data_IF_515950745471
#
_entry.id   IF_515950745471
#
_cell.length_a   1.000
_cell.length_b   1.000
_cell.length_c   1.000
_cell.angle_alpha   90.00
_cell.angle_beta   90.00
_cell.angle_gamma   90.00
#
_symmetry.space_group_name_H-M   'P 1'
#
loop_
_entity.id
_entity.type
_entity.pdbx_description
1 polymer ?
#
# COMPACT_ATOMS: atom_id res chain seq x y z
N UNK A 1 16.08 -17.34 7.72
CA UNK A 1 14.94 -16.11 7.96
C UNK A 1 15.59 -15.02 7.50
N UNK A 2 16.78 -14.05 7.30
CA UNK A 2 16.99 -13.29 6.45
C UNK A 2 17.16 -12.88 5.66
N UNK A 3 17.03 -13.96 4.62
CA UNK A 3 17.24 -14.16 3.37
C UNK A 3 15.51 -13.62 2.70
N UNK A 4 14.07 -14.01 3.63
CA UNK A 4 12.88 -14.21 3.32
C UNK A 4 12.56 -12.70 3.55
N UNK A 5 12.49 -11.82 4.48
CA UNK A 5 12.29 -10.56 4.52
C UNK A 5 12.42 -10.09 3.98
N UNK A 6 12.83 -9.79 2.93
CA UNK A 6 12.71 -8.89 1.64
C UNK A 6 11.77 -8.91 0.76
N UNK A 7 11.80 -10.29 0.74
CA UNK A 7 10.59 -10.55 0.19
C UNK A 7 8.85 -10.65 0.29
N UNK A 8 8.94 -10.59 1.62
CA UNK A 8 7.31 -10.14 2.66
C UNK A 8 7.16 -8.63 2.71
N UNK A 9 8.71 -7.83 2.47
CA UNK A 9 8.10 -6.37 1.97
C UNK A 9 7.64 -6.17 0.77
N UNK A 10 8.37 -6.71 -0.11
CA UNK A 10 7.69 -6.80 -1.44
C UNK A 10 6.41 -7.31 -1.99
N UNK A 11 6.15 -8.47 -1.02
CA UNK A 11 4.63 -8.67 -1.34
C UNK A 11 3.49 -8.17 -0.52
N UNK A 12 3.66 -7.24 0.42
CA UNK A 12 3.07 -6.44 1.46
C UNK A 12 3.00 -5.32 0.37
N UNK A 13 4.16 -4.66 -0.14
CA UNK A 13 3.61 -3.44 -0.78
C UNK A 13 2.72 -3.72 -1.95
N UNK A 14 3.46 -5.38 -2.64
CA UNK A 14 2.23 -5.32 -3.84
C UNK A 14 0.50 -5.49 -3.44
N UNK A 15 0.33 -6.24 -2.30
CA UNK A 15 -0.89 -6.31 -1.70
C UNK A 15 -1.51 -5.03 -1.54
N UNK A 16 -0.94 -4.34 -0.98
CA UNK A 16 -1.13 -2.73 -0.72
C UNK A 16 -1.56 -1.60 -1.65
N UNK A 17 -1.27 -2.05 -2.66
CA UNK A 17 -1.21 -1.42 -4.48
C UNK A 17 -2.49 -1.89 -4.87
N UNK A 18 -2.86 -3.41 -4.83
CA UNK A 18 -3.46 -4.07 -5.61
C UNK A 18 -4.94 -3.84 -4.73
N UNK A 19 -4.70 -4.03 -3.53
CA UNK A 19 -5.92 -3.80 -2.75
C UNK A 19 -6.56 -2.17 -2.84
N UNK A 20 -5.43 -1.22 -2.89
CA UNK A 20 -5.65 0.47 -2.93
C UNK A 20 -6.35 0.55 -4.44
N UNK A 21 -6.18 0.17 -6.15
CA UNK A 21 -6.32 0.00 -6.86
C UNK A 21 -7.53 -0.47 -7.11
N UNK A 22 -8.03 -1.96 -6.39
CA UNK A 22 -9.49 -2.06 -6.82
C UNK A 22 -10.86 -1.03 -5.44
N UNK A 23 -10.21 -0.98 -4.51
CA UNK A 23 -10.82 0.17 -3.69
C UNK A 23 -11.19 1.56 -4.73
N UNK A 24 -10.16 2.17 -5.35
CA UNK A 24 -9.96 3.63 -5.89
C UNK A 24 -11.37 3.06 -7.03
N UNK A 25 -11.43 2.18 -7.78
CA UNK A 25 -12.39 1.85 -8.58
C UNK A 25 -14.05 1.34 -8.10
N UNK A 26 -13.71 1.35 -6.83
CA UNK A 26 -15.20 1.11 -6.62
C UNK A 26 -15.36 2.76 -6.20
N UNK A 27 -16.24 3.16 -6.26
CA UNK A 27 -16.88 4.73 -6.29
C UNK A 27 -17.32 4.67 -4.54
N UNK A 28 -16.51 4.68 -3.43
CA UNK A 28 -17.82 4.86 -1.74
C UNK A 28 -17.79 6.09 -1.64
N UNK A 29 -18.29 6.11 -0.50
CA UNK A 29 -18.19 7.31 0.13
C UNK A 29 -17.67 7.46 1.20
N UNK A 30 -16.97 6.76 1.69
CA UNK A 30 -16.02 6.58 2.57
C UNK A 30 -14.66 5.57 2.45
N UNK A 31 -13.47 5.88 2.36
CA UNK A 31 -11.99 5.50 2.18
C UNK A 31 -11.50 5.32 3.46
N UNK A 32 -11.28 4.28 3.95
CA UNK A 32 -10.34 4.10 4.89
C UNK A 32 -8.81 3.79 4.27
N UNK A 33 -8.14 4.85 4.71
CA UNK A 33 -6.51 4.93 4.46
C UNK A 33 -5.64 4.10 5.28
N UNK A 34 -5.70 4.19 6.76
CA UNK A 34 -5.01 3.46 7.90
C UNK A 34 -5.64 3.60 9.31
N UNK A 35 -5.52 2.77 10.36
CA UNK A 35 -5.70 2.71 11.31
C UNK A 35 -6.90 3.80 11.52
N UNK A 36 -8.43 3.59 11.23
CA UNK A 36 -9.38 4.26 11.54
C UNK A 36 -9.36 5.55 10.76
N UNK A 37 -8.45 6.40 10.17
CA UNK A 37 -8.99 7.40 9.50
C UNK A 37 -8.85 7.07 8.26
N UNK A 38 -10.35 7.92 7.54
CA UNK A 38 -10.85 8.09 6.52
C UNK A 38 -10.77 9.13 5.42
N UNK A 39 -11.01 8.95 4.54
CA UNK A 39 -11.17 9.93 3.82
C UNK A 39 -12.28 9.98 2.40
N UNK A 40 -13.00 11.23 2.16
CA UNK A 40 -14.25 11.01 1.10
C UNK A 40 -13.27 11.00 -0.47
N UNK A 41 -11.94 11.50 -0.40
CA UNK A 41 -11.54 11.69 -1.32
C UNK A 41 -10.79 10.63 -2.07
N UNK A 42 -10.85 10.01 -2.99
CA UNK A 42 -10.62 8.83 -3.44
C UNK A 42 -9.30 9.20 -4.36
N UNK A 43 -8.57 10.27 -4.39
CA UNK A 43 -7.54 10.61 -4.67
C UNK A 43 -6.76 10.64 -3.54
N UNK A 44 -6.84 11.43 -2.50
CA UNK A 44 -6.11 11.57 -0.95
C UNK A 44 -6.19 9.72 -0.67
N UNK A 45 -6.92 9.16 -0.58
CA UNK A 45 -7.03 7.88 -0.20
C UNK A 45 -5.98 6.86 -1.27
N UNK A 46 -6.18 7.15 -2.50
CA UNK A 46 -4.73 6.73 -3.39
C UNK A 46 -3.67 6.59 -3.49
N UNK A 47 -3.05 7.89 -3.24
CA UNK A 47 -2.17 8.81 -2.05
C UNK A 47 -1.13 8.39 -1.63
N UNK A 48 -1.97 8.39 -0.72
CA UNK A 48 -1.56 7.98 0.50
C UNK A 48 -1.36 6.49 0.54
N UNK A 49 -1.73 5.80 -0.02
CA UNK A 49 -1.93 4.19 0.10
C UNK A 49 -0.31 4.18 -0.82
N UNK A 50 -0.88 4.34 -2.07
CA UNK A 50 0.37 4.19 -3.05
C UNK A 50 1.68 4.89 -1.95
N UNK A 51 2.30 6.03 -1.54
CA UNK A 51 3.20 6.67 -0.76
C UNK A 51 3.84 5.32 0.31
N UNK A 52 2.90 4.55 0.83
CA UNK A 52 2.86 3.84 1.97
C UNK A 52 3.54 2.46 1.24
N UNK A 53 2.72 1.82 0.36
CA UNK A 53 3.39 0.96 -0.30
C UNK A 53 4.67 0.80 -1.14
N UNK A 54 4.57 2.03 -1.66
CA UNK A 54 6.49 2.62 -2.47
C UNK A 54 7.24 2.41 -0.70
N UNK A 55 7.26 2.45 0.21
CA UNK A 55 7.63 2.71 1.03
C UNK A 55 8.46 0.65 1.61
N UNK A 56 7.31 0.28 1.54
CA UNK A 56 7.39 -1.42 1.58
C UNK A 56 8.23 -2.06 0.32
N UNK A 57 8.19 -1.14 -0.61
CA UNK A 57 8.53 -1.85 -1.91
C UNK A 57 10.56 -1.50 -2.39
N UNK A 58 10.61 -0.28 -1.96
CA UNK A 58 12.21 0.31 -1.65
C UNK A 58 12.38 -0.57 -0.88
N UNK A 59 11.69 -0.17 0.31
CA UNK A 59 12.71 -1.35 1.56
C UNK A 59 12.71 -2.63 1.36
N UNK A 60 11.81 -3.47 0.65
CA UNK A 60 12.14 -4.75 0.21
C UNK A 60 12.73 -5.47 -0.91
N UNK A 61 13.01 -4.09 -2.01
CA UNK A 61 14.36 -4.19 -2.95
C UNK A 61 15.80 -3.83 -2.62
N UNK A 62 15.43 -2.91 -1.59
CA UNK A 62 16.96 -2.47 -0.88
C UNK A 62 17.54 -3.65 -0.34
N UNK A 63 16.39 -4.57 0.61
CA UNK A 63 17.17 -5.56 1.36
C UNK A 63 17.02 -6.72 0.41
N UNK A 64 17.03 -6.59 -0.89
CA UNK A 64 16.85 -7.91 -1.72
C UNK A 64 18.55 -7.79 -2.89
N UNK A 65 19.06 -6.44 -2.88
CA UNK A 65 19.87 -6.31 -2.97
C UNK A 65 21.32 -6.50 -2.31
#
# INVERSE_FOLDING_TARGET
MKKALPFIYVIIGVLILVESIYNFLEDKELYRVFFGITTQSKYIYLLVKVLFASLFLVDGIKKLR
#
